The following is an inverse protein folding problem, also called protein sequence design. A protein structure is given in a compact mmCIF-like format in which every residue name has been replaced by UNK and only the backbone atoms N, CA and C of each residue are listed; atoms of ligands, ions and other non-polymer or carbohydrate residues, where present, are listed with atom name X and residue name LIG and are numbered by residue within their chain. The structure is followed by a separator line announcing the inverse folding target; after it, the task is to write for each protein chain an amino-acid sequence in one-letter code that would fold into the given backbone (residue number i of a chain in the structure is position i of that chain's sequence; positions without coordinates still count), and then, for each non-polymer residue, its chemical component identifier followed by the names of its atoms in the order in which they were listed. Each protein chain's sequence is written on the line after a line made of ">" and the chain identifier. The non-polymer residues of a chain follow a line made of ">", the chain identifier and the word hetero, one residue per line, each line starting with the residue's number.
data_IF_718044580775
#
_entry.id   IF_718044580775
#
_cell.length_a   1.000
_cell.length_b   1.000
_cell.length_c   1.000
_cell.angle_alpha   90.00
_cell.angle_beta   90.00
_cell.angle_gamma   90.00
#
_symmetry.space_group_name_H-M   'P 1'
#
loop_
_entity.id
_entity.type
_entity.pdbx_description
1 polymer ?
#
# COMPACT_ATOMS: atom_id res chain seq x y z
N UNK A 1 3.78 6.25 -16.96
CA UNK A 1 4.13 7.46 -16.54
C UNK A 1 4.69 6.95 -14.68
N UNK A 2 4.16 7.54 -14.09
CA UNK A 2 3.93 7.25 -12.53
C UNK A 2 2.90 6.70 -12.48
N UNK A 3 1.73 6.96 -12.98
CA UNK A 3 -0.19 6.57 -12.33
C UNK A 3 0.29 4.87 -13.22
N UNK A 4 0.95 4.39 -14.10
CA UNK A 4 1.32 3.23 -14.57
C UNK A 4 1.45 2.14 -13.54
N UNK A 5 2.45 3.02 -13.12
CA UNK A 5 3.77 2.11 -12.13
C UNK A 5 3.09 1.86 -11.19
N UNK A 6 2.47 2.94 -10.68
CA UNK A 6 1.48 2.55 -9.11
C UNK A 6 0.15 1.53 -9.11
N UNK A 7 -0.26 1.73 -10.80
CA UNK A 7 -1.13 0.75 -10.91
C UNK A 7 -0.75 -1.05 -10.97
N UNK A 8 0.34 -1.04 -11.94
CA UNK A 8 0.97 -2.42 -11.90
C UNK A 8 1.35 -2.59 -10.24
N UNK A 9 1.93 -2.24 -9.47
CA UNK A 9 2.43 -2.72 -8.25
C UNK A 9 0.88 -2.56 -7.38
N UNK A 10 0.23 -2.35 -7.27
CA UNK A 10 -1.29 -2.48 -6.83
C UNK A 10 -2.07 -3.49 -7.17
N UNK A 11 -1.64 -4.14 -8.56
CA UNK A 11 -2.25 -5.34 -9.13
C UNK A 11 -1.95 -6.04 -8.83
N UNK A 12 -0.22 -6.66 -8.02
CA UNK A 12 0.21 -7.74 -7.29
C UNK A 12 -0.67 -7.69 -6.10
N UNK A 13 -0.95 -6.48 -5.60
CA UNK A 13 -1.22 -6.70 -4.17
C UNK A 13 -2.94 -7.52 -4.32
N UNK A 14 -3.74 -7.29 -5.35
CA UNK A 14 -4.82 -8.39 -5.57
C UNK A 14 -4.33 -9.74 -5.89
N UNK A 15 -2.98 -10.10 -5.88
CA UNK A 15 -3.01 -11.89 -6.46
C UNK A 15 -2.46 -12.25 -5.20
N UNK A 16 -2.78 -13.29 -5.14
CA UNK A 16 -2.16 -13.79 -3.88
C UNK A 16 -0.82 -13.74 -3.50
N UNK A 17 -0.43 -12.98 -2.28
CA UNK A 17 0.84 -12.20 -2.14
C UNK A 17 0.95 -12.80 -0.09
N UNK A 18 2.13 -12.74 -0.11
CA UNK A 18 1.93 -12.93 1.65
C UNK A 18 2.20 -10.98 1.88
N UNK A 19 1.74 -10.71 3.24
CA UNK A 19 1.94 -9.00 3.41
C UNK A 19 0.75 -8.21 3.98
N UNK A 20 0.74 -7.31 4.47
CA UNK A 20 -0.23 -6.12 4.99
C UNK A 20 -0.94 -5.64 3.60
N UNK A 21 -0.51 -5.12 2.79
CA UNK A 21 -1.22 -4.42 1.91
C UNK A 21 -2.40 -5.57 1.16
N UNK A 22 -1.90 -6.52 0.95
CA UNK A 22 -2.56 -7.73 0.52
C UNK A 22 -3.21 -8.41 1.52
N UNK A 23 -3.40 -8.30 2.67
CA UNK A 23 -4.71 -8.45 3.63
C UNK A 23 -6.03 -7.05 3.81
N UNK A 24 -5.22 -6.12 3.54
CA UNK A 24 -5.89 -5.16 3.58
C UNK A 24 -6.95 -5.18 2.80
N UNK A 25 -6.28 -5.27 1.17
CA UNK A 25 -7.38 -5.67 0.40
C UNK A 25 -8.27 -6.69 0.53
N UNK A 26 -7.37 -7.84 1.16
CA UNK A 26 -8.64 -9.02 0.69
C UNK A 26 -10.07 -8.30 2.00
N UNK A 27 -9.68 -7.57 2.83
CA UNK A 27 -10.32 -7.11 3.92
C UNK A 27 -11.39 -5.94 3.62
N UNK A 28 -11.27 -5.45 2.67
CA UNK A 28 -11.83 -4.04 2.04
C UNK A 28 -12.49 -4.63 1.23
N UNK A 29 -12.21 -6.25 -0.14
CA UNK A 29 -12.96 -6.43 -0.65
C UNK A 29 -13.91 -7.45 0.05
N UNK A 30 -14.11 -7.87 1.02
CA UNK A 30 -14.66 -8.55 2.31
C UNK A 30 -15.74 -7.77 2.78
N UNK A 31 -15.97 -6.50 3.17
CA UNK A 31 -16.22 -5.49 3.50
C UNK A 31 -17.33 -4.41 2.33
N UNK A 32 -17.55 -5.84 1.02
CA UNK A 32 -18.11 -5.14 -0.12
C UNK A 32 -17.85 -3.35 -0.79
N UNK A 33 -16.47 -3.37 -0.84
CA UNK A 33 -16.05 -2.09 -1.50
C UNK A 33 -15.84 -3.01 -2.78
N UNK A 34 -16.02 -1.95 -3.59
CA UNK A 34 -15.52 -2.05 -4.94
C UNK A 34 -14.24 -2.24 -5.41
N UNK A 35 -13.53 -3.24 -6.16
CA UNK A 35 -12.31 -3.72 -6.16
C UNK A 35 -11.29 -2.47 -6.25
N UNK A 36 -11.71 -2.10 -7.30
CA UNK A 36 -11.18 -0.16 -8.44
C UNK A 36 -10.69 0.23 -7.30
N UNK A 37 -11.53 1.05 -6.09
CA UNK A 37 -11.45 1.60 -5.31
C UNK A 37 -10.96 1.36 -3.86
N UNK A 38 -10.69 -0.33 -3.87
CA UNK A 38 -9.80 -0.57 -2.89
C UNK A 38 -8.49 -0.78 -3.42
N UNK A 39 -7.78 -1.27 -5.11
CA UNK A 39 -6.84 -0.49 -5.29
C UNK A 39 -6.54 0.81 -5.68
N UNK A 40 -7.90 1.57 -5.39
CA UNK A 40 -6.83 3.22 -5.75
C UNK A 40 -6.37 3.41 -4.23
N UNK A 41 -7.00 3.00 -3.15
CA UNK A 41 -6.51 3.26 -1.59
C UNK A 41 -5.39 2.59 -1.78
N UNK A 42 -4.68 1.15 -2.31
CA UNK A 42 -3.92 1.04 -2.33
C UNK A 42 -2.76 1.56 -2.66
N UNK A 43 -2.99 1.93 -4.06
CA UNK A 43 -1.99 2.93 -4.56
C UNK A 43 -1.97 4.51 -4.05
N UNK A 44 -2.60 5.14 -3.14
CA UNK A 44 -2.58 5.93 -2.05
C UNK A 44 -1.64 5.40 -1.39
N UNK A 45 -1.79 4.18 -0.07
CA UNK A 45 -0.56 3.71 0.71
C UNK A 45 0.78 4.01 0.42
N UNK A 46 0.65 3.26 -1.25
CA UNK A 46 2.56 3.62 -1.71
C UNK A 46 2.83 4.88 -1.77
N UNK A 47 1.62 5.90 -2.27
CA UNK A 47 2.75 7.14 -2.56
C UNK A 47 3.51 7.98 -0.72
N UNK A 48 2.13 7.29 -0.03
CA UNK A 48 2.27 8.21 1.46
C UNK A 48 3.05 7.29 2.07
N UNK A 49 3.83 5.81 1.93
CA UNK A 49 5.09 5.06 2.66
C UNK A 49 6.23 5.81 2.10
N UNK A 50 6.03 6.29 0.16
CA UNK A 50 7.51 6.68 -0.26
C UNK A 50 7.53 8.41 0.27
N UNK A 51 6.89 9.18 0.28
CA UNK A 51 6.85 10.08 1.16
C UNK A 51 7.12 10.55 2.38
N UNK A 52 6.70 9.60 3.24
CA UNK A 52 7.23 9.29 4.83
C UNK A 52 8.74 9.19 4.99
N UNK A 53 9.15 8.23 3.98
CA UNK A 53 10.54 7.46 3.78
C UNK A 53 11.77 8.46 3.03
N UNK A 54 11.03 9.63 2.36
CA UNK A 54 11.83 10.35 1.42
C UNK A 54 11.90 11.62 2.82
N UNK A 55 10.73 12.46 3.58
CA UNK A 55 10.69 13.71 4.16
C UNK A 55 11.65 12.96 5.81
N UNK A 56 11.64 11.52 5.71
CA UNK A 56 12.12 11.39 7.34
C UNK A 56 13.98 10.90 6.70
N UNK A 57 14.20 11.43 5.49
CA UNK A 57 15.66 10.56 4.94
C UNK A 57 16.27 9.20 5.50
N UNK A 58 15.12 8.54 5.92
CA UNK A 58 15.63 6.46 6.36
C UNK A 58 15.02 5.97 4.99
N UNK A 59 15.60 4.61 5.08
CA UNK A 59 15.73 3.22 4.46
C UNK A 59 14.01 3.08 4.86
N UNK A 60 13.25 2.68 3.86
CA UNK A 60 12.07 1.56 4.04
C UNK A 60 12.60 0.66 4.98
N UNK A 61 11.84 0.24 6.56
CA UNK A 61 11.77 -0.61 6.91
C UNK A 61 9.90 -1.54 6.95
N UNK A 62 10.21 -2.39 6.91
CA UNK A 62 8.56 -3.35 6.47
C UNK A 62 7.89 -3.32 8.13
N UNK A 63 8.71 -3.71 9.19
CA UNK A 63 8.00 -3.60 9.95
C UNK A 63 8.62 -2.42 11.31
N UNK A 64 8.18 -1.09 10.80
CA UNK A 64 8.27 -0.13 11.43
C UNK A 64 7.67 0.41 12.80
N UNK A 65 8.51 0.57 13.76
CA UNK A 65 8.29 0.82 14.76
C UNK A 65 8.28 2.16 15.29
N UNK A 66 7.06 2.57 15.91
CA UNK A 66 6.90 3.95 15.80
C UNK A 66 7.49 4.19 17.33
N UNK A 67 8.64 4.73 17.60
CA UNK A 67 8.84 5.48 18.97
C UNK A 67 8.02 6.37 19.22
N UNK A 68 6.82 6.29 20.40
CA UNK A 68 6.32 7.52 21.25
C UNK A 68 7.29 8.13 21.80
N UNK A 69 7.18 9.44 21.82
CA UNK A 69 8.40 10.39 22.54
C UNK A 69 8.03 10.32 23.98
#
# INVERSE_FOLDING_TARGET
>A
SIKSLLHRGALTVATPSKGELHEYYLRKVAEGKNKMSVLNAVRAKLVYRMFAVIRNNKVYEKEYQYKLA
#
